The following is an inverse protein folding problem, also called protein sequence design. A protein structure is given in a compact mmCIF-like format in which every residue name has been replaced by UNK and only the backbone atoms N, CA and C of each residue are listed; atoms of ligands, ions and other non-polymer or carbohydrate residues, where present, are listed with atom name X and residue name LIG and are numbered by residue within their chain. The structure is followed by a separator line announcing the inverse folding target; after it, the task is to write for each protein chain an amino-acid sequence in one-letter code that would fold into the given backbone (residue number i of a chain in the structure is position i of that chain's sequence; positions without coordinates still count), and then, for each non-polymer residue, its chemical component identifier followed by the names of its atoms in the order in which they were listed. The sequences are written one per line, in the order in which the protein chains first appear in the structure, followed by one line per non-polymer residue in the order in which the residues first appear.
data_IF_298894095207
#
_entry.id   IF_298894095207
#
_cell.length_a   1.000
_cell.length_b   1.000
_cell.length_c   1.000
_cell.angle_alpha   90.00
_cell.angle_beta   90.00
_cell.angle_gamma   90.00
#
_symmetry.space_group_name_H-M   'P 1'
#
loop_
_entity.id
_entity.type
_entity.pdbx_description
1 polymer ?
#
# COMPACT_ATOMS: atom_id res chain seq x y z
N UNK A 1 11.81 22.51 -2.57
CA UNK A 1 10.85 21.61 -2.48
C UNK A 1 11.22 21.15 -0.93
N UNK A 2 10.57 19.93 -0.46
CA UNK A 2 11.17 19.68 1.01
C UNK A 2 12.11 18.73 1.37
N UNK A 3 12.20 17.67 0.05
CA UNK A 3 13.26 17.19 0.71
C UNK A 3 14.89 17.90 0.61
N UNK A 4 14.39 18.93 -0.08
CA UNK A 4 16.35 19.35 -0.46
C UNK A 4 15.95 20.39 0.68
N UNK A 5 15.14 20.94 1.54
CA UNK A 5 15.12 21.25 3.04
C UNK A 5 16.11 20.96 3.85
N UNK A 6 15.06 19.45 3.80
CA UNK A 6 15.80 17.74 4.89
C UNK A 6 16.97 18.19 4.17
N UNK A 7 17.65 18.09 3.26
CA UNK A 7 19.10 17.64 3.00
C UNK A 7 20.43 18.39 3.31
N UNK A 8 19.50 19.79 4.14
CA UNK A 8 20.75 20.77 4.47
C UNK A 8 20.77 20.71 5.83
N UNK A 9 19.96 19.58 6.38
CA UNK A 9 19.80 19.42 8.27
C UNK A 9 20.03 17.99 8.69
N UNK A 10 20.35 17.07 7.74
CA UNK A 10 21.34 16.00 6.90
C UNK A 10 22.79 15.92 7.19
N UNK A 11 23.34 15.09 7.97
CA UNK A 11 24.90 15.14 7.81
C UNK A 11 25.43 13.83 6.65
N UNK A 12 26.42 13.78 6.76
CA UNK A 12 27.29 12.88 5.95
C UNK A 12 26.97 11.11 6.24
N UNK A 13 26.47 10.77 5.56
CA UNK A 13 25.66 9.21 5.54
C UNK A 13 24.25 9.10 5.91
N UNK A 14 23.81 10.23 5.80
CA UNK A 14 22.30 10.48 5.94
C UNK A 14 21.40 10.82 4.84
N UNK A 15 20.66 10.23 4.20
CA UNK A 15 19.66 10.30 3.49
C UNK A 15 18.21 10.45 3.49
N UNK A 16 17.64 11.24 2.70
CA UNK A 16 16.14 11.16 2.50
C UNK A 16 15.74 10.47 0.98
N UNK A 17 15.30 10.00 0.97
CA UNK A 17 14.15 8.46 0.74
C UNK A 17 12.37 9.10 0.28
N UNK A 18 12.14 8.77 -1.34
CA UNK A 18 10.61 8.76 -1.51
C UNK A 18 10.26 7.82 -1.53
N UNK A 19 8.90 7.99 -0.93
CA UNK A 19 8.23 6.60 -0.56
C UNK A 19 6.64 6.72 -1.95
N UNK A 20 5.99 5.75 -1.92
CA UNK A 20 4.89 6.14 -2.83
C UNK A 20 3.54 6.38 -1.95
N UNK A 21 2.66 7.87 -2.51
CA UNK A 21 1.88 8.02 -1.96
C UNK A 21 2.24 9.43 -1.56
N UNK A 22 3.33 10.24 -1.55
CA UNK A 22 3.74 11.59 -1.25
C UNK A 22 4.53 11.48 0.12
N UNK A 23 5.32 10.95 0.65
CA UNK A 23 5.86 10.73 1.93
C UNK A 23 6.94 10.68 1.71
N UNK A 24 8.45 11.29 2.47
CA UNK A 24 9.36 11.52 2.75
C UNK A 24 10.11 10.22 3.92
N UNK A 25 10.80 9.70 3.85
CA UNK A 25 11.31 9.12 4.62
C UNK A 25 12.96 9.24 4.79
N UNK A 26 13.48 10.07 5.84
CA UNK A 26 14.80 10.10 6.41
C UNK A 26 15.75 9.13 7.07
N UNK A 27 16.87 8.83 6.87
CA UNK A 27 18.16 8.36 8.38
C UNK A 27 18.93 9.26 8.54
N UNK A 28 18.47 8.88 10.52
CA UNK A 28 19.60 9.89 11.15
C UNK A 28 20.07 8.92 11.99
N UNK A 29 21.80 9.26 11.85
CA UNK A 29 22.48 8.84 12.39
C UNK A 29 21.83 8.34 13.94
N UNK A 30 22.22 7.63 14.79
CA UNK A 30 21.95 7.30 16.09
C UNK A 30 22.26 8.43 17.07
N UNK A 31 23.67 8.95 17.18
CA UNK A 31 24.48 10.08 17.92
C UNK A 31 23.46 11.04 17.62
N UNK A 32 23.18 11.42 18.74
CA UNK A 32 22.81 12.85 19.09
C UNK A 32 21.53 13.05 18.69
N UNK A 33 20.80 11.64 18.31
CA UNK A 33 19.56 11.65 17.46
C UNK A 33 18.21 12.65 18.18
N UNK A 34 18.10 12.41 19.16
CA UNK A 34 16.64 13.20 20.12
C UNK A 34 17.04 14.71 19.98
N UNK A 35 17.72 15.20 19.88
CA UNK A 35 18.10 16.52 19.25
C UNK A 35 17.97 17.64 18.39
N UNK A 36 18.20 15.84 17.21
CA UNK A 36 17.93 16.56 16.25
C UNK A 36 16.90 16.39 15.70
N UNK A 37 15.97 15.43 15.92
CA UNK A 37 14.55 15.34 15.86
C UNK A 37 13.80 16.77 15.99
N UNK A 38 14.28 17.14 17.12
CA UNK A 38 13.13 18.25 17.81
C UNK A 38 13.74 19.57 16.97
N UNK A 39 15.04 19.41 16.13
CA UNK A 39 15.45 20.65 15.49
C UNK A 39 15.08 20.25 14.18
N UNK A 40 14.65 19.21 13.22
CA UNK A 40 14.25 18.91 12.01
C UNK A 40 12.62 19.38 12.16
N UNK A 41 12.38 19.23 13.33
CA UNK A 41 10.68 19.80 13.27
C UNK A 41 10.60 20.77 13.51
N UNK A 42 11.44 21.27 14.39
CA UNK A 42 11.09 23.07 14.20
C UNK A 42 11.58 23.96 12.79
N UNK A 43 12.05 23.13 12.43
CA UNK A 43 12.71 23.08 10.80
C UNK A 43 11.50 23.10 9.73
N UNK A 44 11.12 22.08 9.89
CA UNK A 44 9.59 21.58 9.18
C UNK A 44 8.34 22.50 9.49
N UNK A 45 7.96 22.56 10.94
CA UNK A 45 7.01 23.89 10.83
C UNK A 45 7.25 24.91 9.92
N UNK A 46 8.44 25.82 10.46
CA UNK A 46 8.95 26.76 9.56
C UNK A 46 9.22 26.54 8.19
N UNK A 47 9.23 25.47 7.37
CA UNK A 47 8.92 25.64 5.83
C UNK A 47 8.43 26.49 5.40
N UNK A 48 8.52 27.06 4.17
CA UNK A 48 7.90 27.73 2.92
C UNK A 48 7.93 27.13 1.50
N UNK A 49 6.45 27.07 0.99
CA UNK A 49 6.85 26.48 0.13
C UNK A 49 5.98 27.80 -0.73
N UNK A 50 6.55 28.28 -1.83
CA UNK A 50 6.52 29.24 -2.76
C UNK A 50 5.55 28.53 -3.92
N UNK A 51 4.34 28.43 -4.41
CA UNK A 51 3.77 28.47 -5.55
C UNK A 51 3.12 29.68 -6.11
N UNK A 52 3.69 29.68 -7.26
CA UNK A 52 2.99 30.56 -8.14
C UNK A 52 3.08 32.35 -6.99
N UNK A 53 4.21 32.65 -7.11
CA UNK A 53 4.28 33.62 -6.20
C UNK A 53 3.68 33.71 -4.47
N UNK A 54 2.71 32.72 -4.65
CA UNK A 54 1.98 32.96 -2.91
C UNK A 54 2.84 31.67 -1.97
N UNK A 55 3.27 32.85 -1.22
CA UNK A 55 3.79 31.16 0.54
C UNK A 55 2.82 30.57 0.67
N UNK A 56 2.84 29.35 0.72
CA UNK A 56 2.30 28.30 1.49
C UNK A 56 2.75 27.46 2.57
N UNK A 57 2.43 27.12 3.24
CA UNK A 57 2.85 26.19 4.94
C UNK A 57 2.29 25.41 5.02
N UNK A 58 2.88 24.27 4.47
CA UNK A 58 2.00 22.70 4.12
C UNK A 58 2.28 22.39 5.53
N UNK A 59 1.02 21.66 6.33
CA UNK A 59 1.21 21.24 7.32
C UNK A 59 2.02 19.20 7.56
N UNK A 60 3.32 19.30 7.68
CA UNK A 60 3.93 18.35 8.11
C UNK A 60 3.88 17.71 9.45
N UNK A 61 3.49 16.47 9.43
CA UNK A 61 3.47 15.71 10.32
C UNK A 61 5.18 14.79 10.35
N UNK A 62 5.28 14.36 11.61
CA UNK A 62 6.34 13.73 11.68
C UNK A 62 6.55 12.52 12.61
N UNK A 63 6.51 10.98 12.25
CA UNK A 63 7.16 10.31 13.43
C UNK A 63 8.10 9.67 13.16
N UNK A 64 8.90 9.17 14.34
CA UNK A 64 10.21 8.49 14.13
C UNK A 64 10.43 7.53 15.02
N UNK A 65 10.91 6.58 14.87
CA UNK A 65 11.51 5.30 15.60
C UNK A 65 13.03 4.86 15.72
N UNK A 66 13.53 3.92 16.33
CA UNK A 66 15.42 3.75 15.94
C UNK A 66 14.50 1.96 15.80
N UNK A 67 15.98 2.11 14.95
CA UNK A 67 16.20 0.29 14.12
C UNK A 67 17.17 -0.53 14.36
N UNK A 68 17.50 -1.45 14.83
CA UNK A 68 18.65 -2.43 14.86
C UNK A 68 18.81 -2.88 13.70
N UNK A 69 20.03 -3.58 12.79
CA UNK A 69 20.15 -4.15 11.76
C UNK A 69 20.44 -5.06 12.39
N UNK A 70 19.89 -6.09 11.22
CA UNK A 70 19.41 -5.90 10.01
C UNK A 70 17.73 -5.58 10.49
N UNK A 71 16.87 -4.68 9.51
CA UNK A 71 15.69 -4.61 9.69
C UNK A 71 14.62 -5.33 9.16
N UNK A 72 14.38 -6.16 9.93
CA UNK A 72 13.14 -7.16 9.22
C UNK A 72 11.80 -6.28 8.80
N UNK A 73 11.27 -7.02 7.50
CA UNK A 73 10.13 -5.85 6.89
C UNK A 73 10.23 -4.18 7.43
N UNK A 74 10.88 -3.40 6.95
CA UNK A 74 11.44 -1.78 6.80
C UNK A 74 9.92 -1.52 6.30
N UNK A 75 9.33 -2.33 5.22
CA UNK A 75 8.17 -1.78 4.54
C UNK A 75 7.33 -1.18 5.13
N UNK A 76 6.92 -1.87 6.60
CA UNK A 76 6.14 -1.98 7.26
C UNK A 76 6.43 -0.96 8.19
N UNK A 77 7.27 -1.17 8.77
CA UNK A 77 7.31 0.05 9.98
C UNK A 77 7.26 1.53 9.28
N UNK A 78 7.45 1.23 7.89
CA UNK A 78 7.20 2.97 7.02
C UNK A 78 5.94 3.35 7.07
N UNK A 79 5.02 1.98 6.72
CA UNK A 79 3.87 2.43 7.10
C UNK A 79 3.10 2.74 8.60
N UNK A 80 3.43 1.73 9.64
CA UNK A 80 2.86 2.32 10.40
C UNK A 80 3.74 3.63 11.26
N UNK A 81 4.89 4.39 11.03
CA UNK A 81 5.45 5.71 10.90
C UNK A 81 4.51 6.74 10.37
N UNK A 82 3.91 6.37 8.84
CA UNK A 82 3.07 7.03 8.21
C UNK A 82 1.72 7.57 8.72
N UNK A 83 1.09 6.52 9.52
CA UNK A 83 -0.03 6.11 9.93
C UNK A 83 0.16 7.36 11.31
N UNK A 84 1.13 7.25 12.01
CA UNK A 84 1.28 8.13 13.57
C UNK A 84 1.90 9.10 12.92
N UNK A 85 2.51 9.94 12.34
CA UNK A 85 3.32 10.95 11.64
C UNK A 85 1.29 11.63 11.01
N UNK A 86 0.38 11.47 10.80
CA UNK A 86 -0.67 11.65 11.06
C UNK A 86 -1.19 12.88 12.09
N UNK A 87 -1.06 11.60 13.24
CA UNK A 87 -1.05 12.03 14.15
C UNK A 87 -0.42 13.45 14.97
N UNK A 88 0.99 13.18 14.29
CA UNK A 88 2.13 14.28 15.21
C UNK A 88 1.00 15.83 14.82
N UNK A 89 0.07 15.91 13.62
CA UNK A 89 -0.67 16.96 12.84
C UNK A 89 -1.52 17.56 14.56
N UNK A 90 -1.88 16.45 14.91
CA UNK A 90 -2.90 17.08 16.29
C UNK A 90 -2.32 17.32 17.69
N UNK A 91 -1.00 16.35 17.82
CA UNK A 91 -0.20 16.30 18.93
C UNK A 91 0.69 17.86 18.77
N UNK A 92 1.06 17.94 18.13
CA UNK A 92 1.85 19.20 17.17
C UNK A 92 3.43 19.06 18.05
N UNK A 93 3.53 17.64 18.16
CA UNK A 93 5.41 17.09 17.96
C UNK A 93 5.60 16.06 17.40
N UNK A 94 7.01 15.74 16.98
CA UNK A 94 6.98 14.10 16.55
C UNK A 94 7.00 13.03 17.60
N UNK A 95 5.89 12.22 16.80
CA UNK A 95 5.74 11.17 17.45
C UNK A 95 7.11 10.06 17.70
N UNK A 96 7.19 9.34 18.72
CA UNK A 96 7.78 8.40 18.77
C UNK A 96 7.18 6.71 18.54
N UNK A 97 7.36 6.35 18.11
CA UNK A 97 6.75 4.54 17.73
C UNK A 97 6.86 4.08 18.89
N UNK A 98 8.21 4.19 19.58
CA UNK A 98 8.48 3.23 20.73
C UNK A 98 7.80 3.19 22.16
N UNK A 99 7.56 4.82 22.16
CA UNK A 99 6.67 5.44 23.63
C UNK A 99 5.27 4.91 23.80
N UNK A 100 4.78 4.18 22.88
CA UNK A 100 3.19 4.29 22.58
C UNK A 100 2.30 3.09 23.35
N UNK A 101 3.54 2.14 23.78
CA UNK A 101 3.59 0.65 24.13
C UNK A 101 3.53 -0.31 23.20
N UNK A 102 4.34 -0.75 23.23
CA UNK A 102 5.16 -1.55 22.42
C UNK A 102 3.86 -3.22 21.90
N UNK A 103 3.11 -3.29 22.96
CA UNK A 103 2.40 -4.58 22.76
C UNK A 103 1.37 -4.49 21.28
N UNK A 104 0.05 -3.59 21.54
CA UNK A 104 -0.79 -3.10 20.47
C UNK A 104 -0.38 -2.85 19.59
N UNK A 105 0.55 -2.35 18.78
CA UNK A 105 1.59 -1.84 17.75
C UNK A 105 2.39 -2.82 17.12
N UNK A 106 2.75 -3.94 17.82
CA UNK A 106 3.62 -5.23 17.80
C UNK A 106 2.49 -6.29 17.13
N UNK A 107 1.20 -5.84 17.67
CA UNK A 107 -0.28 -6.91 17.24
C UNK A 107 -0.68 -6.75 15.87
N UNK A 108 -0.95 -5.50 15.55
CA UNK A 108 -1.34 -5.08 14.40
C UNK A 108 -0.16 -4.93 13.49
N UNK A 109 1.01 -4.80 13.58
CA UNK A 109 2.36 -5.16 12.93
C UNK A 109 2.06 -6.42 12.75
N UNK A 110 1.88 -7.43 13.39
CA UNK A 110 2.31 -8.45 13.31
C UNK A 110 1.20 -9.51 12.59
N UNK A 111 -0.06 -8.88 12.84
CA UNK A 111 -1.48 -9.47 12.11
C UNK A 111 -1.14 -8.57 10.54
N UNK A 112 -0.97 -7.81 9.99
CA UNK A 112 -0.27 -6.91 8.80
C UNK A 112 0.86 -7.86 7.83
N UNK A 113 2.29 -8.43 9.01
CA UNK A 113 2.90 -9.35 8.43
C UNK A 113 2.37 -10.57 7.92
N UNK A 114 1.43 -10.88 8.72
CA UNK A 114 0.98 -12.27 8.10
C UNK A 114 -0.08 -12.30 6.87
N UNK A 115 -1.19 -11.76 7.07
CA UNK A 115 -1.68 -10.96 6.30
C UNK A 115 -0.74 -10.51 4.91
N UNK A 116 0.53 -10.31 4.92
CA UNK A 116 1.34 -10.01 3.36
C UNK A 116 1.83 -11.32 3.18
N UNK A 117 2.38 -12.01 4.52
CA UNK A 117 2.88 -13.42 3.54
C UNK A 117 1.55 -14.25 2.64
N UNK A 118 0.17 -14.21 3.36
CA UNK A 118 -1.03 -15.07 3.03
C UNK A 118 -0.97 -14.26 1.22
N UNK A 119 -0.86 -13.15 1.15
CA UNK A 119 -1.29 -12.43 -0.25
C UNK A 119 0.21 -12.97 -0.75
N UNK A 120 0.96 -12.67 -0.30
CA UNK A 120 2.37 -13.08 -1.54
C UNK A 120 2.28 -14.56 -1.53
N UNK A 121 2.35 -15.86 -0.98
CA UNK A 121 1.51 -16.80 -1.03
C UNK A 121 0.93 -17.51 -2.07
N UNK A 122 -0.48 -16.10 -1.72
CA UNK A 122 -1.81 -16.73 -2.82
C UNK A 122 -1.23 -16.10 -4.01
N UNK A 123 -0.44 -15.22 -4.36
CA UNK A 123 0.12 -14.87 -5.96
C UNK A 123 0.92 -15.73 -6.19
N UNK A 124 1.86 -16.45 -5.15
CA UNK A 124 2.70 -17.44 -5.74
C UNK A 124 1.98 -18.43 -6.12
N UNK A 125 1.44 -19.37 -5.83
CA UNK A 125 0.49 -20.44 -5.50
C UNK A 125 -1.18 -20.22 -5.99
N UNK A 126 -1.18 -19.66 -6.53
CA UNK A 126 -2.81 -19.74 -7.23
C UNK A 126 -4.05 -19.91 -6.06
N UNK A 127 -3.74 -18.84 -5.13
CA UNK A 127 -4.91 -18.88 -3.67
C UNK A 127 -5.49 -17.92 -4.07
N UNK A 128 -5.90 -17.18 -5.14
CA UNK A 128 -6.51 -16.31 -5.12
C UNK A 128 -7.84 -17.30 -6.02
N UNK A 129 -9.47 -16.66 -5.37
CA UNK A 129 -10.12 -17.19 -6.47
C UNK A 129 -11.06 -15.84 -6.66
N UNK A 130 -11.82 -15.65 -8.25
CA UNK A 130 -12.57 -15.14 -8.51
C UNK A 130 -13.97 -15.31 -8.70
N UNK A 131 -14.78 -14.14 -8.43
CA UNK A 131 -16.26 -14.14 -8.15
C UNK A 131 -16.70 -13.52 -8.61
N UNK A 132 -18.38 -13.59 -9.32
CA UNK A 132 -18.62 -13.35 -10.26
C UNK A 132 -20.18 -12.33 -9.89
N UNK A 133 -20.17 -11.01 -9.21
CA UNK A 133 -21.53 -10.54 -8.38
C UNK A 133 -22.41 -9.72 -9.83
N UNK A 134 -23.50 -10.56 -10.52
CA UNK A 134 -24.40 -9.95 -11.30
C UNK A 134 -24.79 -8.82 -10.73
N UNK A 135 -24.69 -7.85 -11.66
CA UNK A 135 -25.35 -6.06 -11.45
C UNK A 135 -26.15 -6.23 -12.88
N UNK A 136 -27.68 -5.26 -12.82
CA UNK A 136 -28.76 -5.03 -13.36
C UNK A 136 -29.01 -3.83 -13.04
N UNK A 137 -28.69 -3.16 -14.19
CA UNK A 137 -28.49 -1.24 -14.72
C UNK A 137 -30.21 -1.47 -14.73
N UNK A 138 -30.29 -0.27 -14.37
CA UNK A 138 -31.79 0.07 -14.48
C UNK A 138 -32.67 0.02 -16.34
N UNK A 139 -31.78 0.56 -16.85
CA UNK A 139 -32.07 0.46 -17.89
C UNK A 139 -31.73 -0.54 -18.91
N UNK A 140 -31.61 -1.83 -18.52
CA UNK A 140 -31.70 -3.11 -18.85
C UNK A 140 -29.77 -3.60 -19.18
N UNK A 141 -29.29 -2.81 -19.05
CA UNK A 141 -28.02 -3.42 -19.10
C UNK A 141 -27.37 -4.37 -18.22
N UNK A 142 -26.77 -5.52 -18.13
CA UNK A 142 -26.56 -6.61 -17.73
C UNK A 142 -24.82 -6.75 -17.52
N UNK A 143 -23.75 -6.95 -16.14
CA UNK A 143 -22.70 -7.35 -16.52
C UNK A 143 -22.31 -7.96 -15.01
N UNK A 144 -20.90 -8.40 -14.54
CA UNK A 144 -21.22 -9.22 -13.78
C UNK A 144 -20.02 -8.57 -13.15
N UNK A 145 -19.81 -7.79 -11.82
CA UNK A 145 -18.32 -7.28 -11.07
C UNK A 145 -17.69 -8.54 -10.70
N UNK A 146 -16.77 -8.42 -11.29
CA UNK A 146 -15.46 -9.49 -10.83
C UNK A 146 -14.86 -8.88 -9.08
N UNK A 147 -14.82 -9.76 -7.80
CA UNK A 147 -14.20 -9.84 -6.70
C UNK A 147 -13.51 -10.87 -6.44
N UNK A 148 -12.31 -10.29 -6.49
CA UNK A 148 -11.28 -11.55 -5.97
C UNK A 148 -11.31 -11.62 -4.51
N UNK A 149 -11.37 -13.06 -4.24
CA UNK A 149 -11.23 -13.56 -2.86
C UNK A 149 -9.68 -14.26 -2.38
N UNK A 150 -9.01 -14.26 -1.70
CA UNK A 150 -8.21 -14.99 -1.32
C UNK A 150 -8.58 -16.61 -0.17
N UNK A 151 -8.10 -17.32 -0.93
CA UNK A 151 -8.41 -18.85 -0.20
C UNK A 151 -7.35 -19.00 1.19
N UNK A 152 -7.98 -19.61 2.29
CA UNK A 152 -7.04 -19.78 3.53
C UNK A 152 -6.98 -21.43 3.03
N UNK A 153 -5.83 -21.72 4.64
CA UNK A 153 -5.42 -23.41 4.40
C UNK A 153 -6.84 -24.31 4.85
N UNK A 154 -7.42 -23.47 4.95
CA UNK A 154 -8.41 -24.47 5.51
C UNK A 154 -9.93 -24.14 4.38
N UNK A 155 -9.80 -23.36 3.66
CA UNK A 155 -10.65 -23.36 2.37
C UNK A 155 -11.49 -22.17 2.86
N UNK A 156 -11.38 -21.21 3.92
CA UNK A 156 -12.02 -20.32 4.15
C UNK A 156 -11.69 -18.48 3.00
N UNK A 157 -12.34 -18.42 2.97
CA UNK A 157 -12.62 -16.91 1.88
C UNK A 157 -12.10 -15.71 2.36
N UNK A 158 -11.16 -14.94 2.50
CA UNK A 158 -10.92 -13.46 2.84
C UNK A 158 -11.48 -12.62 1.94
N UNK A 159 -11.88 -12.06 2.25
CA UNK A 159 -12.51 -10.58 1.39
C UNK A 159 -11.03 -9.66 0.97
N UNK A 160 -11.66 -8.76 -0.08
CA UNK A 160 -10.28 -7.61 -0.63
C UNK A 160 -10.62 -6.54 0.42
N UNK A 161 -11.59 -6.29 1.21
CA UNK A 161 -11.46 -5.37 2.21
C UNK A 161 -10.63 -5.67 3.20
N UNK A 162 -10.29 -6.46 3.47
CA UNK A 162 -9.20 -7.26 4.92
C UNK A 162 -7.92 -7.66 3.82
N UNK A 163 -7.65 -7.91 2.99
CA UNK A 163 -5.83 -7.87 2.34
C UNK A 163 -5.71 -6.61 1.45
N UNK A 164 -6.46 -5.90 0.70
CA UNK A 164 -6.17 -4.93 0.18
C UNK A 164 -5.50 -3.59 0.55
N UNK A 165 -6.20 -3.08 1.56
CA UNK A 165 -5.22 -2.16 2.45
C UNK A 165 -3.68 -2.81 2.84
N UNK A 166 -3.55 -4.04 3.04
CA UNK A 166 -2.21 -4.39 3.33
C UNK A 166 -1.41 -4.43 1.92
N UNK A 167 -2.24 -5.02 1.35
CA UNK A 167 -1.71 -4.81 -0.38
C UNK A 167 -0.94 -3.61 -0.75
N UNK A 168 -1.68 -2.58 -0.49
CA UNK A 168 -1.78 -1.28 -0.71
C UNK A 168 -0.17 -0.33 -0.11
N UNK A 169 -0.65 -0.98 1.10
CA UNK A 169 0.66 -0.77 2.23
C UNK A 169 1.94 -1.23 1.66
N UNK A 170 2.26 -2.12 1.27
CA UNK A 170 3.18 -3.25 1.01
C UNK A 170 3.63 -3.23 -0.67
N UNK A 171 2.89 -2.16 -1.60
CA UNK A 171 3.02 -2.77 -2.63
C UNK A 171 2.82 -3.29 -4.03
N UNK A 172 1.91 -4.49 -3.15
CA UNK A 172 1.32 -5.44 -3.39
C UNK A 172 0.28 -5.60 -4.53
N UNK A 173 -0.32 -4.43 -4.56
CA UNK A 173 -1.77 -3.63 -5.33
C UNK A 173 -1.65 -4.54 -6.72
N UNK A 174 -0.61 -3.33 -7.43
CA UNK A 174 -0.14 -4.10 -8.63
C UNK A 174 0.25 -5.70 -9.42
N UNK A 175 0.47 -6.37 -8.27
CA UNK A 175 0.87 -8.05 -8.97
C UNK A 175 -0.48 -8.55 -8.75
N UNK A 176 -1.45 -7.82 -7.52
CA UNK A 176 -3.26 -8.39 -7.11
C UNK A 176 -3.88 -8.13 -8.17
N UNK A 177 -3.91 -6.91 -9.06
CA UNK A 177 -4.56 -6.42 -9.80
C UNK A 177 -4.28 -7.50 -11.45
N UNK A 178 -2.67 -7.25 -11.52
CA UNK A 178 -2.54 -8.54 -12.26
C UNK A 178 -3.27 -9.69 -12.97
N UNK A 179 -3.04 -10.34 -11.43
CA UNK A 179 -3.29 -11.49 -11.63
C UNK A 179 -4.72 -11.74 -11.81
N UNK A 180 -5.73 -10.95 -10.93
CA UNK A 180 -7.17 -10.75 -11.59
C UNK A 180 -7.47 -10.24 -13.05
N UNK A 181 -6.71 -9.75 -13.43
CA UNK A 181 -6.52 -9.01 -14.91
C UNK A 181 -6.53 -10.34 -15.92
N UNK A 182 -5.50 -11.40 -15.33
CA UNK A 182 -4.89 -12.52 -16.43
C UNK A 182 -5.96 -13.58 -16.20
N UNK A 183 -6.50 -13.69 -14.78
CA UNK A 183 -7.33 -14.73 -14.35
C UNK A 183 -8.57 -14.28 -15.12
N UNK A 184 -9.19 -13.49 -14.93
CA UNK A 184 -10.45 -12.82 -15.62
C UNK A 184 -10.24 -12.94 -17.55
N UNK A 185 -9.37 -12.42 -17.90
CA UNK A 185 -9.09 -12.82 -19.97
C UNK A 185 -9.22 -14.32 -19.56
N UNK A 186 -8.14 -15.51 -19.18
CA UNK A 186 -8.20 -16.55 -18.93
C UNK A 186 -9.67 -17.13 -19.23
N UNK A 187 -10.23 -16.94 -18.17
CA UNK A 187 -11.74 -17.32 -18.20
C UNK A 187 -12.66 -16.72 -19.28
N UNK A 188 -12.78 -15.86 -19.75
CA UNK A 188 -13.43 -15.37 -20.82
C UNK A 188 -12.81 -15.71 -22.16
N UNK A 189 -11.82 -16.40 -22.51
CA UNK A 189 -11.17 -16.78 -23.49
C UNK A 189 -11.73 -17.90 -23.32
N UNK A 190 -11.83 -18.91 -22.15
CA UNK A 190 -11.97 -20.52 -22.31
C UNK A 190 -14.02 -20.82 -22.14
N UNK A 191 -14.20 -19.86 -21.93
CA UNK A 191 -15.98 -19.39 -21.73
C UNK A 191 -16.26 -18.96 -23.32
N UNK A 192 -15.79 -18.06 -23.86
CA UNK A 192 -16.35 -17.55 -25.10
C UNK A 192 -17.58 -17.89 -26.18
N UNK A 193 -17.48 -18.88 -26.20
CA UNK A 193 -18.54 -20.25 -26.91
C UNK A 193 -19.49 -20.33 -25.86
N UNK A 194 -19.74 -20.73 -24.55
CA UNK A 194 -20.77 -20.94 -23.94
C UNK A 194 -21.28 -19.61 -23.59
N UNK A 195 -20.66 -18.85 -22.98
CA UNK A 195 -20.79 -16.92 -22.43
C UNK A 195 -20.53 -16.08 -23.73
N UNK A 196 -21.59 -16.52 -24.80
CA UNK A 196 -21.35 -15.22 -25.53
C UNK A 196 -21.84 -13.75 -25.08
N UNK A 197 -20.79 -12.82 -25.40
CA UNK A 197 -21.39 -11.34 -24.87
C UNK A 197 -21.40 -11.40 -23.28
N UNK A 198 -20.52 -11.95 -22.65
CA UNK A 198 -20.09 -11.79 -20.92
C UNK A 198 -19.50 -10.47 -20.83
N UNK A 199 -20.04 -9.48 -20.47
CA UNK A 199 -19.39 -8.41 -19.72
C UNK A 199 -19.24 -8.70 -18.16
N UNK A 200 -17.85 -8.36 -17.85
CA UNK A 200 -16.95 -8.34 -16.45
C UNK A 200 -16.49 -7.04 -16.40
N UNK A 201 -16.76 -6.50 -14.98
CA UNK A 201 -16.09 -5.16 -14.81
C UNK A 201 -14.75 -5.67 -13.58
N UNK A 202 -13.74 -5.44 -13.51
CA UNK A 202 -12.68 -5.23 -12.90
C UNK A 202 -12.87 -4.00 -12.50
N UNK A 203 -12.00 -4.16 -11.00
CA UNK A 203 -11.73 -3.03 -10.06
C UNK A 203 -10.24 -2.96 -9.77
N UNK A 204 -9.73 -1.67 -10.09
CA UNK A 204 -8.54 -1.49 -10.40
C UNK A 204 -7.37 -0.59 -9.49
N UNK A 205 -6.39 -0.68 -8.70
CA UNK A 205 -6.03 0.24 -7.78
C UNK A 205 -5.48 1.42 -8.56
N UNK A 206 -5.26 2.60 -8.50
CA UNK A 206 -4.70 3.53 -8.88
C UNK A 206 -3.23 3.56 -9.23
N UNK A 207 -2.59 2.89 -8.59
CA UNK A 207 -1.26 2.41 -8.84
C UNK A 207 -0.87 1.59 -10.11
N UNK A 208 -1.92 0.79 -10.62
CA UNK A 208 -1.84 0.02 -11.35
C UNK A 208 -2.21 0.67 -12.76
N UNK A 209 -3.45 1.97 -12.79
CA UNK A 209 -3.16 2.56 -14.25
C UNK A 209 -2.39 3.28 -14.00
N UNK A 210 -1.29 4.17 -13.16
CA UNK A 210 -0.50 5.36 -13.70
C UNK A 210 1.01 4.23 -14.30
N UNK A 211 0.77 2.63 -13.95
CA UNK A 211 2.21 2.31 -14.80
C UNK A 211 1.47 1.64 -16.00
N UNK A 212 1.77 2.38 -17.03
CA UNK A 212 2.17 2.17 -18.64
C UNK A 212 2.75 0.57 -18.92
N UNK A 213 2.68 0.09 -18.23
CA UNK A 213 3.38 -1.14 -18.87
C UNK A 213 2.79 -2.37 -18.28
N UNK A 214 1.12 -2.91 -19.02
CA UNK A 214 0.55 -3.95 -19.34
C UNK A 214 1.44 -4.65 -19.86
N UNK A 215 1.76 -5.82 -19.41
CA UNK A 215 2.30 -7.16 -19.50
C UNK A 215 1.80 -7.59 -21.16
N UNK A 216 2.37 -8.17 -21.96
CA UNK A 216 2.09 -9.01 -23.15
C UNK A 216 1.64 -10.63 -22.39
N UNK A 217 0.21 -10.92 -22.94
CA UNK A 217 0.23 -11.97 -22.28
C UNK A 217 0.62 -12.98 -22.13
N UNK A 218 0.52 -13.65 -21.08
CA UNK A 218 1.28 -15.22 -21.06
C UNK A 218 0.23 -16.33 -20.39
N UNK A 219 0.32 -17.78 -20.48
CA UNK A 219 -1.09 -18.60 -20.70
C UNK A 219 -1.29 -18.83 -19.32
N UNK A 220 -2.27 -19.91 -19.15
CA UNK A 220 -2.94 -20.69 -17.93
C UNK A 220 -2.53 -20.73 -16.77
N UNK A 221 -3.65 -20.89 -15.84
CA UNK A 221 -4.15 -21.70 -14.94
C UNK A 221 -5.34 -21.42 -14.64
N UNK A 222 -6.74 -22.86 -14.86
CA UNK A 222 -7.80 -22.60 -14.94
C UNK A 222 -8.39 -22.86 -13.07
N UNK A 223 -8.84 -21.78 -12.83
CA UNK A 223 -9.86 -22.01 -11.61
C UNK A 223 -11.16 -22.04 -11.85
N UNK A 224 -11.28 -22.95 -11.08
CA UNK A 224 -13.15 -22.54 -11.50
C UNK A 224 -13.72 -21.56 -10.59
N UNK A 225 -14.91 -20.61 -11.19
CA UNK A 225 -15.69 -19.86 -10.50
C UNK A 225 -16.23 -20.57 -9.95
N UNK A 226 -16.70 -20.55 -9.00
CA UNK A 226 -17.58 -21.17 -7.78
C UNK A 226 -19.26 -20.05 -8.21
N UNK A 227 -20.17 -20.35 -8.16
CA UNK A 227 -21.46 -19.34 -9.19
C UNK A 227 -22.09 -18.99 -7.53
#
# INVERSE_FOLDING_TARGET
MLANHLRTLLQPNEAVYHLAGHDLVFRLNSEGHQARIHLIDRSLRQFRFHWDGVPLQPRIGMSYCSVRSPVKHLYLLLGELNTIADMSLASGHPENLQRRGAGHVQQDLKDKVVMMNRILKALEHDHFVLMAQPIQGIRGDRYHEVLVRMEGESGELTGPNEFLPVAHEFGLSTRVDQWVIEHTLAFMDANRRALPGLRLAINLSPVSLSRSQFPPGGRSAAAGLQH
#
